data_IF_258900250971
#
_entry.id   IF_258900250971
#
_cell.length_a   1.000
_cell.length_b   1.000
_cell.length_c   1.000
_cell.angle_alpha   90.00
_cell.angle_beta   90.00
_cell.angle_gamma   90.00
#
_symmetry.space_group_name_H-M   'P 1'
#
loop_
_entity.id
_entity.type
_entity.pdbx_description
1 polymer ?
#
# COMPACT_ATOMS: atom_id res chain seq x y z
N UNK A 1 -3.38 10.15 -1.01
CA UNK A 1 -3.46 8.65 -0.21
C UNK A 1 -3.95 7.95 -0.79
N UNK A 2 -3.58 6.50 0.22
CA UNK A 2 -4.48 5.15 -0.50
C UNK A 2 -5.92 5.78 -0.20
N UNK A 3 -6.93 4.84 -0.20
CA UNK A 3 -8.02 4.91 0.28
C UNK A 3 -8.56 3.69 1.13
N UNK A 4 -7.91 4.02 2.03
CA UNK A 4 -8.12 2.54 3.54
C UNK A 4 -9.68 2.43 4.17
N UNK A 5 -10.79 3.67 3.52
CA UNK A 5 -11.90 3.86 3.91
C UNK A 5 -12.15 1.59 3.41
N UNK A 6 -11.72 1.84 1.92
CA UNK A 6 -12.48 0.92 1.34
C UNK A 6 -12.30 -0.57 2.29
N UNK A 7 -11.25 -0.27 2.98
CA UNK A 7 -10.68 -1.77 3.50
C UNK A 7 -11.46 -1.94 5.46
N UNK A 8 -12.66 -1.65 5.57
CA UNK A 8 -13.20 -1.57 7.22
C UNK A 8 -12.71 -2.83 7.74
N UNK A 9 -12.18 -4.38 6.91
CA UNK A 9 -12.04 -5.63 7.58
C UNK A 9 -10.76 -5.37 8.27
N UNK A 10 -10.00 -6.03 8.80
CA UNK A 10 -8.52 -6.41 9.09
C UNK A 10 -8.07 -7.78 8.49
N UNK A 11 -9.13 -8.48 6.99
CA UNK A 11 -8.85 -8.96 6.21
C UNK A 11 -8.69 -8.62 4.69
N UNK A 12 -7.51 -8.66 4.49
CA UNK A 12 -7.24 -8.24 2.96
C UNK A 12 -7.48 -9.48 1.75
N UNK A 13 -8.28 -9.31 0.83
CA UNK A 13 -8.57 -10.10 -0.23
C UNK A 13 -7.57 -10.87 -0.53
N UNK A 14 -6.81 -11.47 -1.39
CA UNK A 14 -5.85 -12.42 -2.26
C UNK A 14 -5.57 -11.78 -3.65
N UNK A 15 -5.87 -11.01 -4.31
CA UNK A 15 -5.93 -10.69 -5.41
C UNK A 15 -4.46 -10.01 -5.42
N UNK A 16 -3.72 -10.58 -6.27
CA UNK A 16 -2.07 -9.68 -6.53
C UNK A 16 -2.16 -8.47 -7.21
N UNK A 17 -2.31 -7.22 -6.59
CA UNK A 17 -2.54 -6.05 -7.68
C UNK A 17 -1.39 -5.01 -6.72
N UNK A 18 0.08 -5.41 -7.36
CA UNK A 18 0.85 -4.97 -6.28
C UNK A 18 1.24 -3.29 -6.41
N UNK A 19 1.34 -2.30 -5.25
CA UNK A 19 1.85 -1.00 -5.40
C UNK A 19 2.70 -0.69 -4.66
N UNK A 20 3.88 0.08 -5.30
CA UNK A 20 4.71 0.46 -4.23
C UNK A 20 4.68 1.61 -3.48
N UNK A 21 5.11 1.63 -2.14
CA UNK A 21 4.64 2.54 -1.15
C UNK A 21 6.11 3.57 -1.05
N UNK A 22 5.95 4.68 -0.63
CA UNK A 22 6.71 5.76 -0.21
C UNK A 22 8.09 5.36 0.96
N UNK A 23 7.83 4.43 1.61
CA UNK A 23 8.79 3.39 1.86
C UNK A 23 9.50 2.68 1.03
N UNK A 24 9.68 2.61 -0.01
CA UNK A 24 10.48 1.59 -1.24
C UNK A 24 9.94 0.15 -1.20
N UNK A 25 8.72 0.01 -0.24
CA UNK A 25 8.43 -1.20 -0.39
C UNK A 25 7.08 -1.83 -1.20
N UNK A 26 7.26 -2.86 -1.37
CA UNK A 26 5.93 -3.08 -2.49
C UNK A 26 4.95 -4.42 -1.87
N UNK A 27 4.15 -3.75 -1.75
CA UNK A 27 2.76 -4.15 -1.32
C UNK A 27 1.91 -4.72 -2.20
N UNK A 28 1.06 -6.53 -2.12
CA UNK A 28 0.62 -7.25 -2.61
C UNK A 28 -1.21 -6.64 -3.23
N UNK A 29 -1.12 -5.71 -2.58
CA UNK A 29 -2.48 -5.05 -2.77
C UNK A 29 -2.52 -3.67 -2.14
N UNK A 30 -3.26 -2.79 -2.40
CA UNK A 30 -3.56 -1.31 -1.15
C UNK A 30 -4.48 -1.91 -0.08
N UNK A 31 -4.64 -3.31 -0.15
CA UNK A 31 -5.31 -3.29 1.10
C UNK A 31 -4.39 -3.74 2.10
N UNK A 32 -3.23 -4.37 1.78
CA UNK A 32 -1.67 -4.67 2.53
C UNK A 32 -1.91 -3.19 2.93
N UNK A 33 -0.63 -2.91 1.88
CA UNK A 33 -0.70 -1.48 2.15
C UNK A 33 -1.64 -0.70 3.28
N UNK A 34 -2.52 -0.47 3.23
CA UNK A 34 -3.44 -0.12 4.69
C UNK A 34 -3.18 -0.71 5.98
N UNK A 35 -2.69 -1.84 5.56
CA UNK A 35 -2.89 -2.58 6.92
C UNK A 35 -1.06 -2.05 7.74
N UNK A 36 -0.38 -1.98 6.69
CA UNK A 36 0.78 -1.56 7.19
C UNK A 36 1.01 -0.07 7.89
N UNK A 37 0.14 0.73 7.35
CA UNK A 37 0.03 2.11 7.34
C UNK A 37 -1.00 1.97 8.93
N UNK A 38 -1.94 1.13 9.43
CA UNK A 38 -2.49 0.67 10.81
C UNK A 38 -1.49 0.50 12.11
N UNK A 39 -0.17 -0.11 11.52
CA UNK A 39 0.44 -0.63 12.26
C UNK A 39 1.70 0.54 12.37
N UNK A 40 1.06 1.98 12.38
CA UNK A 40 1.77 3.08 12.63
C UNK A 40 1.37 3.74 13.50
N UNK A 41 1.94 3.71 14.40
CA UNK A 41 1.56 5.16 15.37
C UNK A 41 1.54 6.82 15.24
N UNK A 42 2.39 6.98 13.98
CA UNK A 42 2.74 8.68 13.82
C UNK A 42 2.37 8.61 12.23
N UNK A 43 1.30 9.91 12.48
CA UNK A 43 1.09 10.02 11.10
C UNK A 43 2.24 10.75 10.04
N UNK A 44 3.02 11.27 10.41
CA UNK A 44 4.05 11.52 9.59
C UNK A 44 5.15 10.59 8.79
N UNK A 45 4.68 9.15 9.84
CA UNK A 45 4.98 7.85 8.60
C UNK A 45 4.17 7.35 7.87
N UNK A 46 2.87 7.70 7.19
CA UNK A 46 1.85 7.24 6.29
C UNK A 46 2.91 6.61 5.15
N UNK A 47 2.68 5.82 4.86
CA UNK A 47 3.36 5.08 3.47
C UNK A 47 1.83 5.41 2.49
N UNK A 48 2.28 5.98 1.38
CA UNK A 48 1.22 6.48 0.27
C UNK A 48 1.89 6.15 -1.18
N UNK A 49 0.97 5.60 -1.69
CA UNK A 49 1.26 4.74 -3.14
C UNK A 49 2.03 5.33 -3.84
N UNK A 50 2.85 5.22 -4.10
CA UNK A 50 3.82 5.67 -5.53
C UNK A 50 3.49 5.05 -6.87
N UNK A 51 3.29 6.10 -7.97
CA UNK A 51 2.86 5.32 -9.53
C UNK A 51 4.22 4.79 -9.83
N UNK A 52 3.64 3.72 -10.19
CA UNK A 52 4.64 2.85 -10.85
C UNK A 52 5.11 3.16 -11.88
N UNK A 53 6.06 3.69 -12.58
CA UNK A 53 6.71 4.32 -13.71
C UNK A 53 6.68 2.73 -14.72
N UNK A 54 5.93 1.83 -15.63
CA UNK A 54 6.71 1.40 -16.41
C UNK A 54 8.19 1.32 -16.78
N UNK A 55 8.98 0.84 -16.11
CA UNK A 55 10.20 0.66 -16.33
C UNK A 55 10.11 -0.84 -17.39
N UNK A 56 10.76 -0.26 -18.97
CA UNK A 56 10.48 -1.29 -19.61
C UNK A 56 12.29 -2.14 -18.75
N UNK A 57 11.72 -3.09 -18.65
CA UNK A 57 12.96 -3.75 -18.38
C UNK A 57 13.90 -4.54 -19.71
N UNK A 58 15.26 -4.16 -19.85
CA UNK A 58 16.30 -4.22 -20.35
C UNK A 58 15.90 -6.19 -21.04
#
# INVERSE_FOLDING_TARGET
>A
SPDCTKYGNYACPRDYHPVCGTDGETYGNECVLCLANREKNNSDQMIYKIKMTKVKGT
#
